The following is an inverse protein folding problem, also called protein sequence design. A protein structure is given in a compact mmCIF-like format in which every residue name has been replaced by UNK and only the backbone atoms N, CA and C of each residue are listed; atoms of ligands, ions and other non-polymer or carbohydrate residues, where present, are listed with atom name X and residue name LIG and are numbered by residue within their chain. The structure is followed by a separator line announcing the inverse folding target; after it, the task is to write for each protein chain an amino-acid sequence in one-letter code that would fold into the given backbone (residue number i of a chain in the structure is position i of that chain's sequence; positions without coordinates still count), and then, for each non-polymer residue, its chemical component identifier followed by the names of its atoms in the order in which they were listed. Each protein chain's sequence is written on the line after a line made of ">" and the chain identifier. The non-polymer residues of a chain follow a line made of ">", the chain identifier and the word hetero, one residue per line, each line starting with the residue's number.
data_IF_938558102473
#
_entry.id   IF_938558102473
#
_cell.length_a   1.000
_cell.length_b   1.000
_cell.length_c   1.000
_cell.angle_alpha   90.00
_cell.angle_beta   90.00
_cell.angle_gamma   90.00
#
_symmetry.space_group_name_H-M   'P 1'
#
loop_
_entity.id
_entity.type
_entity.pdbx_description
1 polymer ?
#
# COMPACT_ATOMS: atom_id res chain seq x y z
N UNK A 1 14.91 -30.58 16.22
CA UNK A 1 14.91 -31.12 15.75
C UNK A 1 14.14 -30.36 14.47
N UNK A 2 14.76 -30.02 13.71
CA UNK A 2 15.00 -29.11 12.26
C UNK A 2 13.52 -29.48 11.54
N UNK A 3 12.35 -28.99 11.55
CA UNK A 3 11.40 -28.47 10.89
C UNK A 3 11.54 -28.53 9.46
N UNK A 4 12.00 -29.51 9.03
CA UNK A 4 12.20 -29.92 7.80
C UNK A 4 11.65 -30.69 6.36
N UNK A 5 10.33 -29.61 5.91
CA UNK A 5 9.99 -29.43 4.21
C UNK A 5 10.68 -28.58 4.20
N UNK A 6 11.99 -29.06 3.54
CA UNK A 6 12.95 -28.11 2.59
C UNK A 6 12.43 -27.53 1.17
N UNK A 7 12.76 -26.89 0.56
CA UNK A 7 12.31 -27.21 -0.46
C UNK A 7 13.01 -27.92 -1.50
N UNK A 8 14.13 -28.71 -0.77
CA UNK A 8 14.60 -30.05 -1.31
C UNK A 8 13.62 -31.24 -0.97
N UNK A 9 12.87 -31.05 -0.46
CA UNK A 9 11.79 -32.37 -0.52
C UNK A 9 10.58 -31.92 -1.01
N UNK A 10 9.98 -30.83 -1.80
CA UNK A 10 9.75 -30.84 -2.82
C UNK A 10 10.68 -30.90 -4.23
N UNK A 11 11.15 -30.38 -4.31
CA UNK A 11 12.34 -31.00 -5.12
C UNK A 11 12.77 -32.80 -5.49
N UNK A 12 12.36 -33.14 -4.30
CA UNK A 12 12.79 -34.78 -4.57
C UNK A 12 11.33 -35.36 -4.83
N UNK A 13 9.82 -34.71 -4.06
CA UNK A 13 8.55 -35.45 -5.00
C UNK A 13 8.72 -34.83 -6.47
N UNK A 14 9.35 -33.76 -7.14
CA UNK A 14 9.42 -32.89 -8.26
C UNK A 14 9.98 -34.67 -9.57
N UNK A 15 11.12 -34.60 -8.37
CA UNK A 15 12.07 -35.71 -9.11
C UNK A 15 11.47 -37.37 -9.34
N UNK A 16 10.66 -37.73 -8.07
CA UNK A 16 9.91 -38.79 -7.99
C UNK A 16 8.82 -38.94 -9.06
N UNK A 17 7.79 -38.04 -9.20
CA UNK A 17 7.02 -37.17 -9.86
C UNK A 17 7.54 -37.53 -11.68
N UNK A 18 8.71 -36.92 -11.64
CA UNK A 18 9.83 -37.44 -13.13
C UNK A 18 9.80 -38.64 -13.60
N UNK A 19 10.40 -39.39 -12.47
CA UNK A 19 10.88 -40.76 -12.65
C UNK A 19 9.75 -41.57 -13.05
N UNK A 20 8.80 -41.32 -12.28
CA UNK A 20 7.43 -42.09 -12.48
C UNK A 20 6.83 -41.72 -13.82
N UNK A 21 6.47 -40.31 -14.35
CA UNK A 21 6.10 -40.11 -15.76
C UNK A 21 6.94 -40.58 -16.82
N UNK A 22 8.42 -40.76 -16.75
CA UNK A 22 9.08 -41.36 -17.31
C UNK A 22 8.77 -42.70 -17.95
N UNK A 23 8.52 -43.43 -16.81
CA UNK A 23 7.77 -44.54 -16.96
C UNK A 23 6.28 -45.20 -17.65
N UNK A 24 5.44 -43.78 -17.81
CA UNK A 24 4.53 -43.79 -18.37
C UNK A 24 4.50 -43.41 -19.72
N UNK A 25 5.42 -43.08 -20.55
CA UNK A 25 5.50 -42.46 -21.70
C UNK A 25 4.40 -43.03 -22.81
N UNK A 26 5.06 -44.51 -22.41
CA UNK A 26 3.92 -46.06 -23.40
C UNK A 26 2.68 -46.27 -22.92
N UNK A 27 1.95 -45.77 -22.05
CA UNK A 27 1.13 -46.49 -21.01
C UNK A 27 0.06 -45.63 -21.44
N UNK A 28 -1.66 -46.53 -21.84
CA UNK A 28 -2.65 -45.78 -21.90
C UNK A 28 -3.19 -44.51 -21.71
N UNK A 29 -4.01 -44.20 -22.26
CA UNK A 29 -4.55 -42.50 -22.20
C UNK A 29 -5.00 -41.82 -20.90
N UNK A 30 -5.38 -43.10 -20.03
CA UNK A 30 -5.65 -42.56 -18.61
C UNK A 30 -4.62 -41.95 -17.67
N UNK A 31 -3.19 -42.65 -17.88
CA UNK A 31 -1.74 -42.43 -17.42
C UNK A 31 -1.32 -41.52 -17.80
N UNK A 32 -1.93 -41.22 -19.53
CA UNK A 32 -1.25 -39.86 -20.22
C UNK A 32 -2.07 -38.69 -19.53
N UNK A 33 -3.15 -38.51 -19.32
CA UNK A 33 -3.51 -37.22 -18.62
C UNK A 33 -2.77 -37.26 -17.26
N UNK A 34 -2.62 -38.35 -16.33
CA UNK A 34 -1.51 -37.87 -14.94
C UNK A 34 -0.84 -37.50 -15.42
N UNK A 35 0.26 -37.65 -16.00
CA UNK A 35 1.47 -37.51 -16.76
C UNK A 35 1.69 -35.91 -17.06
N UNK A 36 0.76 -35.49 -18.03
CA UNK A 36 0.81 -34.52 -18.61
C UNK A 36 -0.08 -33.14 -17.30
N UNK A 37 -0.78 -33.57 -15.77
CA UNK A 37 -0.81 -32.82 -15.10
C UNK A 37 0.10 -32.24 -14.04
N UNK A 38 1.09 -33.96 -14.00
CA UNK A 38 2.07 -33.77 -13.15
C UNK A 38 3.08 -32.97 -13.91
N UNK A 39 3.36 -32.65 -15.02
CA UNK A 39 4.18 -31.62 -15.84
C UNK A 39 4.24 -30.29 -15.40
N UNK A 40 2.72 -29.91 -15.46
CA UNK A 40 2.46 -28.85 -15.54
C UNK A 40 2.64 -28.04 -14.12
N UNK A 41 2.67 -29.17 -12.81
CA UNK A 41 2.25 -28.61 -11.84
C UNK A 41 3.94 -28.67 -11.12
N UNK A 42 4.82 -29.74 -11.58
CA UNK A 42 6.16 -30.02 -11.30
C UNK A 42 6.77 -27.87 -12.05
N UNK A 43 6.38 -27.14 -13.28
CA UNK A 43 6.40 -26.03 -14.12
C UNK A 43 6.36 -25.27 -12.92
N UNK A 44 5.10 -24.79 -12.79
CA UNK A 44 4.53 -24.31 -11.63
C UNK A 44 5.48 -23.88 -10.05
N UNK A 45 5.38 -24.91 -9.43
CA UNK A 45 6.13 -25.52 -8.12
C UNK A 45 7.22 -25.27 -8.29
N UNK A 46 8.53 -25.03 -9.35
CA UNK A 46 9.65 -24.78 -9.71
C UNK A 46 9.85 -23.93 -9.93
N UNK A 47 9.36 -22.49 -10.84
CA UNK A 47 9.18 -20.86 -10.74
C UNK A 47 8.58 -20.46 -9.24
N UNK A 48 7.48 -21.15 -8.85
CA UNK A 48 6.63 -19.90 -7.63
C UNK A 48 7.29 -20.10 -6.39
N UNK A 49 7.88 -21.31 -6.34
CA UNK A 49 8.32 -21.56 -4.73
C UNK A 49 9.63 -21.26 -4.14
N UNK A 50 10.69 -21.49 -5.19
CA UNK A 50 11.81 -21.11 -4.55
C UNK A 50 11.96 -19.57 -4.04
N UNK A 51 11.44 -18.95 -4.77
CA UNK A 51 11.78 -17.30 -4.85
C UNK A 51 10.95 -16.90 -3.48
N UNK A 52 10.07 -17.46 -2.04
CA UNK A 52 9.07 -17.21 -1.42
C UNK A 52 9.33 -17.30 -0.27
N UNK A 53 9.05 -16.81 0.32
CA UNK A 53 8.99 -16.48 2.28
C UNK A 53 7.65 -16.90 2.47
N UNK A 54 7.44 -18.31 3.02
CA UNK A 54 5.97 -19.13 3.16
C UNK A 54 5.70 -18.90 4.38
N UNK A 55 4.58 -18.32 4.49
CA UNK A 55 4.19 -18.03 6.00
C UNK A 55 4.11 -19.88 6.97
N UNK A 56 3.83 -19.91 8.11
CA UNK A 56 3.66 -21.15 9.06
C UNK A 56 2.45 -21.84 8.50
N UNK A 57 1.50 -20.88 8.35
CA UNK A 57 0.62 -21.70 7.63
C UNK A 57 0.25 -22.67 6.41
N UNK A 58 0.84 -21.34 5.62
CA UNK A 58 1.16 -21.93 3.96
C UNK A 58 2.42 -23.13 4.29
N UNK A 59 2.99 -22.95 4.82
CA UNK A 59 4.00 -24.14 5.45
C UNK A 59 3.35 -25.69 5.29
N UNK A 60 2.60 -25.32 6.49
CA UNK A 60 1.67 -26.80 6.84
C UNK A 60 0.77 -27.25 5.76
N UNK A 61 -0.03 -26.37 4.89
CA UNK A 61 -1.12 -26.72 3.67
C UNK A 61 -0.47 -27.27 3.18
N UNK A 62 0.94 -27.10 2.18
CA UNK A 62 2.00 -26.75 1.70
C UNK A 62 2.72 -28.64 1.89
N UNK A 63 2.54 -28.86 3.41
CA UNK A 63 2.97 -30.44 3.75
C UNK A 63 2.16 -31.23 3.64
N UNK A 64 0.99 -30.70 3.63
CA UNK A 64 -0.26 -31.69 3.82
C UNK A 64 -0.51 -31.75 2.32
N UNK A 65 -0.18 -31.29 1.22
CA UNK A 65 -0.45 -31.56 -0.61
C UNK A 65 0.85 -32.10 -0.45
N UNK A 66 1.90 -31.96 -0.34
CA UNK A 66 3.43 -32.51 -0.61
C UNK A 66 3.22 -34.63 0.25
N UNK A 67 3.08 -34.45 1.07
CA UNK A 67 2.87 -35.93 1.56
C UNK A 67 1.66 -36.86 1.47
N UNK A 68 0.40 -36.35 0.60
CA UNK A 68 -0.65 -36.62 0.09
C UNK A 68 0.19 -37.08 -1.59
N UNK A 69 0.50 -36.24 -1.69
CA UNK A 69 0.81 -37.02 -3.82
C UNK A 69 2.00 -37.45 -3.08
N UNK A 70 3.51 -37.47 -2.47
CA UNK A 70 4.43 -38.33 -2.16
C UNK A 70 3.82 -39.56 -1.92
N UNK A 71 2.76 -39.80 -0.93
CA UNK A 71 2.41 -41.19 -0.25
C UNK A 71 1.52 -42.29 -1.72
N UNK A 72 1.05 -41.33 -2.90
CA UNK A 72 0.61 -41.68 -4.19
C UNK A 72 1.68 -41.93 -4.83
N UNK A 73 2.46 -41.35 -5.07
CA UNK A 73 3.76 -41.60 -5.74
C UNK A 73 4.66 -42.79 -5.49
N UNK A 74 5.00 -43.03 -4.43
CA UNK A 74 5.55 -44.09 -3.88
C UNK A 74 4.70 -45.06 -3.76
N UNK A 75 3.11 -45.40 -3.89
CA UNK A 75 2.40 -46.46 -4.11
C UNK A 75 2.32 -46.99 -5.31
N UNK A 76 2.51 -46.03 -6.35
CA UNK A 76 2.18 -46.35 -7.59
C UNK A 76 3.73 -46.72 -8.34
N UNK A 77 4.71 -46.64 -7.64
CA UNK A 77 6.52 -46.59 -7.51
C UNK A 77 6.80 -48.12 -7.10
N UNK A 78 5.88 -48.76 -5.92
CA UNK A 78 5.77 -49.65 -5.40
C UNK A 78 4.93 -50.77 -6.01
N UNK A 79 4.01 -50.51 -6.58
CA UNK A 79 3.41 -51.30 -7.30
C UNK A 79 4.05 -51.69 -8.73
N UNK A 80 4.67 -50.84 -9.67
CA UNK A 80 5.58 -50.50 -10.48
C UNK A 80 6.95 -51.59 -10.36
N UNK A 81 7.17 -51.15 -8.99
CA UNK A 81 8.80 -52.38 -9.02
C UNK A 81 8.36 -53.36 -8.58
N UNK A 82 7.63 -54.16 -8.01
CA UNK A 82 6.83 -55.44 -7.34
C UNK A 82 6.66 -56.51 -8.37
N UNK A 83 6.01 -55.72 -9.71
CA UNK A 83 5.69 -56.45 -11.00
C UNK A 83 6.61 -56.46 -12.24
N UNK A 84 7.78 -55.20 -11.81
CA UNK A 84 8.80 -55.14 -13.00
C UNK A 84 10.03 -56.61 -12.68
N UNK A 85 10.37 -57.28 -11.32
CA UNK A 85 10.83 -58.53 -11.32
C UNK A 85 10.14 -59.87 -12.27
N UNK A 86 8.88 -59.35 -12.21
CA UNK A 86 7.43 -60.64 -12.90
C UNK A 86 8.22 -60.44 -14.59
N UNK A 87 8.62 -59.34 -14.96
CA UNK A 87 9.11 -58.98 -16.49
C UNK A 87 10.44 -59.67 -16.98
N UNK A 88 11.39 -59.85 -15.87
CA UNK A 88 12.29 -60.05 -16.53
C UNK A 88 13.12 -61.22 -16.75
N UNK A 89 11.79 -61.59 -16.68
CA UNK A 89 12.11 -63.79 -17.15
C UNK A 89 12.29 -63.70 -18.81
N UNK A 90 12.07 -62.73 -19.72
CA UNK A 90 12.43 -62.89 -21.02
C UNK A 90 12.67 -62.59 -21.86
N UNK A 91 13.56 -63.24 -22.92
CA UNK A 91 14.74 -62.26 -23.65
C UNK A 91 13.92 -62.30 -25.05
N UNK A 92 13.39 -60.59 -25.04
CA UNK A 92 12.99 -59.96 -26.39
C UNK A 92 13.44 -58.32 -26.32
N UNK A 93 12.85 -57.72 -27.44
CA UNK A 93 12.85 -56.16 -27.03
C UNK A 93 12.57 -55.72 -25.54
N UNK A 94 13.31 -54.80 -25.50
CA UNK A 94 12.32 -54.30 -23.86
C UNK A 94 11.18 -53.37 -24.01
N UNK A 95 10.96 -52.37 -25.00
CA UNK A 95 9.57 -51.95 -25.17
C UNK A 95 8.82 -52.49 -25.34
N UNK A 96 8.84 -53.81 -26.29
CA UNK A 96 7.66 -54.78 -26.79
C UNK A 96 7.29 -55.36 -25.41
N UNK A 97 8.33 -56.00 -25.00
CA UNK A 97 7.77 -56.36 -23.45
C UNK A 97 7.55 -55.36 -22.26
N UNK A 98 7.48 -54.39 -22.23
CA UNK A 98 7.19 -53.50 -21.60
C UNK A 98 5.66 -53.09 -21.58
N UNK A 99 5.43 -53.27 -23.13
CA UNK A 99 3.84 -53.06 -23.58
C UNK A 99 3.36 -54.34 -23.44
N UNK A 100 3.63 -55.54 -23.36
CA UNK A 100 2.92 -56.53 -23.35
C UNK A 100 2.82 -57.02 -21.74
N UNK A 101 3.66 -56.69 -20.89
CA UNK A 101 3.56 -56.62 -19.57
C UNK A 101 2.61 -55.55 -19.14
N UNK A 102 2.57 -54.09 -19.92
CA UNK A 102 1.46 -53.54 -19.80
C UNK A 102 0.49 -53.68 -20.05
N UNK A 103 -0.01 -55.03 -20.87
CA UNK A 103 -1.34 -55.58 -21.62
C UNK A 103 -1.81 -56.63 -19.86
N UNK A 104 -0.67 -57.25 -19.68
CA UNK A 104 -0.60 -58.65 -18.47
C UNK A 104 -1.07 -57.82 -17.38
N UNK A 105 -0.98 -56.59 -17.11
CA UNK A 105 -0.92 -55.91 -15.12
C UNK A 105 -2.73 -55.72 -15.52
N UNK A 106 -3.06 -56.64 -14.80
CA UNK A 106 -4.52 -56.46 -14.32
C UNK A 106 -4.58 -55.24 -13.54
N UNK A 107 -4.13 -54.02 -14.06
CA UNK A 107 -4.62 -53.19 -12.99
C UNK A 107 -6.38 -53.11 -12.71
N UNK A 108 -6.55 -53.18 -11.43
CA UNK A 108 -8.11 -52.70 -10.73
C UNK A 108 -8.14 -51.61 -11.42
N UNK A 109 -9.72 -51.11 -11.92
CA UNK A 109 -10.13 -49.87 -12.93
C UNK A 109 -10.46 -49.46 -11.64
N UNK A 110 -10.74 -49.78 -9.83
CA UNK A 110 -10.84 -48.78 -9.33
C UNK A 110 -9.56 -48.15 -8.38
N UNK A 111 -8.74 -49.06 -8.14
CA UNK A 111 -7.63 -48.49 -7.65
C UNK A 111 -6.60 -47.89 -8.54
N UNK A 112 -6.87 -47.51 -9.93
CA UNK A 112 -6.77 -46.58 -10.78
C UNK A 112 -7.21 -45.37 -10.36
N UNK A 113 -8.69 -45.11 -10.89
CA UNK A 113 -9.05 -44.37 -9.91
C UNK A 113 -9.47 -43.55 -8.60
N UNK A 114 -9.37 -44.23 -7.47
CA UNK A 114 -8.39 -44.08 -6.49
C UNK A 114 -7.07 -42.87 -6.81
N UNK A 115 -5.88 -43.38 -6.93
CA UNK A 115 -4.66 -42.59 -6.92
C UNK A 115 -5.14 -41.73 -8.05
N UNK A 116 -5.99 -41.80 -9.12
CA UNK A 116 -6.08 -40.55 -9.64
C UNK A 116 -6.62 -39.34 -8.88
N UNK A 117 -7.87 -39.90 -8.39
CA UNK A 117 -8.75 -38.91 -7.36
C UNK A 117 -7.79 -37.91 -6.22
N UNK A 118 -7.11 -39.02 -5.75
CA UNK A 118 -6.35 -38.90 -4.47
C UNK A 118 -5.12 -38.12 -5.11
N UNK A 119 -4.66 -38.09 -5.99
CA UNK A 119 -3.61 -36.93 -6.82
C UNK A 119 -4.13 -35.58 -7.29
N UNK A 120 -5.37 -35.56 -7.94
CA UNK A 120 -6.32 -34.43 -7.80
C UNK A 120 -6.18 -33.50 -7.08
N UNK A 121 -6.70 -34.45 -5.90
CA UNK A 121 -7.29 -33.52 -4.44
C UNK A 121 -5.69 -32.93 -3.93
N UNK A 122 -4.55 -34.24 -3.51
CA UNK A 122 -3.48 -33.16 -3.24
C UNK A 122 -2.82 -31.91 -4.19
N UNK A 123 -3.19 -32.04 -5.64
CA UNK A 123 -3.10 -31.34 -6.76
C UNK A 123 -3.73 -30.13 -6.89
N UNK A 124 -4.94 -30.09 -6.25
CA UNK A 124 -5.81 -29.30 -6.01
C UNK A 124 -5.59 -28.32 -4.63
N UNK A 125 -4.91 -28.74 -4.00
CA UNK A 125 -4.25 -28.18 -2.71
C UNK A 125 -2.95 -26.99 -3.14
N UNK A 126 -2.21 -27.47 -4.35
CA UNK A 126 -1.06 -26.89 -4.69
C UNK A 126 -1.45 -25.87 -5.23
N UNK A 127 -2.57 -25.67 -6.41
CA UNK A 127 -2.97 -24.46 -6.93
C UNK A 127 -3.70 -23.54 -6.41
N UNK A 128 -4.63 -23.96 -5.42
CA UNK A 128 -5.05 -23.09 -4.34
C UNK A 128 -3.97 -22.31 -3.21
N UNK A 129 -3.27 -23.05 -2.82
CA UNK A 129 -2.40 -22.88 -2.21
C UNK A 129 -1.35 -21.39 -3.33
N UNK A 130 -0.80 -22.00 -4.19
CA UNK A 130 -0.05 -20.59 -5.74
C UNK A 130 -0.95 -19.96 -5.49
N UNK A 131 -2.72 -19.66 -5.84
CA UNK A 131 -3.54 -18.89 -5.93
C UNK A 131 -3.28 -17.77 -4.54
N UNK A 132 -3.84 -18.38 -3.36
CA UNK A 132 -3.76 -17.64 -2.42
C UNK A 132 -1.84 -16.46 -2.21
N UNK A 133 -1.01 -17.12 -2.36
CA UNK A 133 0.11 -16.78 -2.31
C UNK A 133 0.17 -15.49 -3.38
N UNK A 134 -0.13 -15.37 -4.80
CA UNK A 134 -0.32 -14.87 -5.76
C UNK A 134 -1.20 -13.57 -5.51
N UNK A 135 -2.75 -13.58 -4.82
CA UNK A 135 -3.68 -12.57 -4.49
C UNK A 135 -2.80 -12.24 -3.04
N UNK A 136 -2.18 -12.20 -2.20
CA UNK A 136 -1.77 -11.48 -1.46
C UNK A 136 -0.98 -10.64 -1.78
N UNK A 137 0.27 -10.64 -2.40
CA UNK A 137 1.27 -9.61 -2.88
C UNK A 137 0.09 -8.71 -4.09
N UNK A 138 -0.63 -9.41 -4.73
CA UNK A 138 -1.30 -8.31 -6.07
C UNK A 138 -2.32 -7.38 -4.95
N UNK A 139 -2.69 -7.65 -4.25
CA UNK A 139 -3.47 -7.15 -3.05
C UNK A 139 -2.38 -6.36 -1.79
N UNK A 140 -1.47 -6.37 -1.68
CA UNK A 140 -0.04 -5.39 -1.09
C UNK A 140 -0.12 -4.63 -2.24
N UNK A 141 0.21 -4.80 -3.46
CA UNK A 141 0.66 -4.03 -4.43
C UNK A 141 -0.28 -2.98 -4.89
N UNK A 142 -1.78 -3.70 -4.45
CA UNK A 142 -3.00 -2.41 -5.01
C UNK A 142 -2.67 -1.51 -3.42
N UNK A 143 -2.81 -1.97 -2.75
CA UNK A 143 -2.88 -0.86 -1.66
C UNK A 143 -1.99 -0.17 -1.31
N UNK A 144 -0.39 -0.45 -2.11
CA UNK A 144 0.56 0.57 -2.14
C UNK A 144 0.26 2.10 -3.30
N UNK A 145 -0.44 1.04 -4.51
CA UNK A 145 -0.57 2.00 -5.40
C UNK A 145 -1.69 2.64 -5.20
N UNK A 146 -2.66 2.62 -4.40
CA UNK A 146 -4.24 3.50 -4.00
C UNK A 146 -3.00 4.71 -3.13
N UNK A 147 -2.42 4.07 -2.00
CA UNK A 147 -1.77 5.05 -1.14
C UNK A 147 -0.95 6.07 -1.97
N UNK A 148 -0.24 5.54 -3.02
CA UNK A 148 0.69 6.54 -4.05
C UNK A 148 -0.30 7.59 -4.48
N UNK A 149 -1.46 6.94 -5.17
CA UNK A 149 -2.37 8.16 -6.09
C UNK A 149 -2.87 8.69 -5.04
N UNK A 150 -3.63 8.83 -3.69
CA UNK A 150 -3.90 9.52 -2.77
C UNK A 150 -2.50 10.87 -2.27
N UNK A 151 -1.45 10.70 -2.46
CA UNK A 151 0.03 10.72 -1.99
C UNK A 151 0.07 12.09 -2.92
N UNK A 152 0.47 11.99 -4.47
CA UNK A 152 0.72 12.81 -5.12
C UNK A 152 -0.99 13.33 -5.50
N UNK A 153 -2.05 13.12 -5.67
CA UNK A 153 -3.26 14.31 -6.06
C UNK A 153 -3.12 15.10 -5.03
N UNK A 154 -2.69 14.95 -3.58
CA UNK A 154 -2.82 15.63 -2.26
C UNK A 154 -1.58 16.93 -2.73
N UNK A 155 -0.70 16.17 -3.56
CA UNK A 155 0.49 17.23 -3.61
C UNK A 155 0.56 18.34 -4.81
N UNK A 156 -0.26 17.67 -5.88
CA UNK A 156 -0.75 18.22 -6.96
C UNK A 156 -1.78 19.60 -6.67
N UNK A 157 -2.60 19.38 -5.76
CA UNK A 157 -3.49 20.32 -5.09
C UNK A 157 -2.63 21.39 -4.18
N UNK A 158 -1.98 20.63 -3.28
CA UNK A 158 -0.77 21.82 -2.62
C UNK A 158 -0.21 22.96 -3.38
N UNK A 159 -0.05 22.21 -4.33
CA UNK A 159 1.08 22.90 -5.90
C UNK A 159 0.26 23.66 -6.38
N UNK A 160 -0.98 23.62 -6.60
CA UNK A 160 -2.03 24.33 -7.68
C UNK A 160 -2.11 25.81 -6.31
N UNK A 161 -2.53 25.14 -5.09
CA UNK A 161 -2.73 26.11 -4.26
C UNK A 161 -1.74 27.32 -4.03
N UNK A 162 -0.85 26.68 -3.87
CA UNK A 162 0.84 27.58 -3.87
C UNK A 162 0.78 28.18 -4.81
N UNK A 163 0.12 27.77 -6.03
CA UNK A 163 0.51 28.97 -7.58
C UNK A 163 0.03 29.79 -7.82
N UNK A 164 -1.29 29.68 -7.16
CA UNK A 164 -2.47 30.69 -6.78
C UNK A 164 -2.24 31.32 -5.85
N UNK A 165 -1.61 31.24 -4.90
CA UNK A 165 -1.33 32.09 -3.93
C UNK A 165 0.09 33.00 -3.89
N UNK A 166 1.18 32.54 -4.96
CA UNK A 166 2.22 33.22 -5.41
C UNK A 166 1.86 34.23 -5.99
N UNK A 167 0.69 34.01 -6.90
CA UNK A 167 0.59 35.28 -7.75
C UNK A 167 -0.35 36.21 -6.92
N UNK A 168 -0.78 35.93 -5.82
CA UNK A 168 -1.43 37.06 -4.92
C UNK A 168 -0.29 37.89 -4.65
N UNK A 169 0.93 37.32 -4.17
CA UNK A 169 2.13 37.62 -3.03
C UNK A 169 3.16 39.20 -3.67
N UNK A 170 2.80 40.05 -3.33
CA UNK A 170 4.01 41.29 -3.42
C UNK A 170 4.20 41.61 -2.07
N UNK A 171 3.64 41.48 -1.20
CA UNK A 171 3.80 42.02 0.08
C UNK A 171 4.10 41.44 1.15
N UNK A 172 5.52 41.20 2.36
CA UNK A 172 5.53 40.31 3.22
C UNK A 172 5.27 40.94 4.41
N UNK A 173 3.79 41.13 4.67
CA UNK A 173 3.27 41.53 6.24
C UNK A 173 3.60 40.74 6.82
N UNK A 174 4.34 39.50 6.98
CA UNK A 174 4.42 38.33 8.01
C UNK A 174 5.65 38.69 8.49
N UNK A 175 6.30 39.17 7.71
CA UNK A 175 8.36 39.22 8.12
C UNK A 175 7.83 40.82 8.94
N UNK A 176 7.16 41.78 8.51
CA UNK A 176 7.17 42.79 9.30
C UNK A 176 6.46 42.53 10.55
N UNK A 177 5.33 41.98 10.93
CA UNK A 177 4.72 41.32 11.72
C UNK A 177 5.54 40.72 12.70
N UNK A 178 6.23 39.55 12.37
CA UNK A 178 7.31 39.50 13.52
C UNK A 178 8.53 39.81 13.92
N UNK A 179 8.99 40.93 13.12
CA UNK A 179 9.73 41.80 13.41
C UNK A 179 9.10 42.94 14.18
N UNK A 180 8.28 43.38 14.24
CA UNK A 180 7.44 44.03 15.20
C UNK A 180 6.90 43.30 16.74
N UNK A 181 7.42 42.19 16.78
CA UNK A 181 7.36 41.36 17.74
C UNK A 181 8.21 40.90 18.49
N UNK A 182 9.65 40.58 17.52
CA UNK A 182 10.65 40.53 18.33
C UNK A 182 11.29 41.52 19.13
N UNK A 183 10.85 42.81 18.50
CA UNK A 183 10.88 44.51 19.48
C UNK A 183 10.52 44.51 20.42
N UNK A 184 9.11 43.70 20.86
CA UNK A 184 8.36 43.88 21.84
C UNK A 184 9.19 43.33 23.67
N UNK A 185 9.53 43.97 24.32
CA UNK A 185 8.89 43.84 25.79
C UNK A 185 8.49 43.07 26.63
N UNK A 186 8.74 41.82 27.03
CA UNK A 186 7.86 40.91 27.97
C UNK A 186 6.57 41.86 28.77
N UNK A 187 5.72 41.62 28.52
CA UNK A 187 4.56 42.01 28.96
C UNK A 187 3.78 43.42 28.69
N UNK A 188 4.63 43.81 27.75
CA UNK A 188 3.71 44.82 26.97
C UNK A 188 2.62 44.71 26.12
N UNK A 189 1.42 45.49 26.23
CA UNK A 189 0.10 45.70 25.31
C UNK A 189 -0.40 44.70 26.64
N UNK A 190 0.18 43.94 27.57
CA UNK A 190 -1.25 42.97 28.26
C UNK A 190 -2.52 43.97 28.68
N UNK A 191 -1.98 45.22 29.43
CA UNK A 191 -3.02 46.47 30.05
C UNK A 191 -4.22 46.39 28.64
N UNK A 192 -4.00 46.25 27.57
CA UNK A 192 -4.51 46.74 26.73
C UNK A 192 -5.28 45.21 25.72
N UNK A 193 -4.73 44.06 26.08
CA UNK A 193 -5.96 42.91 25.67
C UNK A 193 -6.86 42.42 27.10
N UNK A 194 -6.42 43.17 28.28
CA UNK A 194 -7.46 43.01 29.43
C UNK A 194 -8.27 44.17 29.09
N UNK A 195 -7.70 45.58 28.84
CA UNK A 195 -9.16 46.43 28.74
C UNK A 195 -10.52 46.03 28.21
N UNK A 196 -11.39 46.23 28.75
CA UNK A 196 -12.91 45.99 28.53
C UNK A 196 -13.37 46.48 26.65
N UNK A 197 -12.61 47.96 26.18
CA UNK A 197 -12.77 47.39 24.92
C UNK A 197 -12.01 46.89 23.81
N UNK A 198 -11.00 46.30 24.22
CA UNK A 198 -10.43 44.98 23.26
C UNK A 198 -11.43 43.92 23.72
N UNK A 199 -11.70 43.48 24.99
CA UNK A 199 -12.42 41.96 25.11
C UNK A 199 -14.16 42.27 24.35
N UNK A 200 -14.69 43.86 24.12
CA UNK A 200 -15.75 43.67 23.94
C UNK A 200 -15.80 43.40 22.11
N UNK A 201 -14.52 44.18 21.27
CA UNK A 201 -14.13 44.20 19.98
C UNK A 201 -14.04 42.69 19.61
N UNK A 202 -13.21 41.76 20.32
CA UNK A 202 -12.76 40.48 20.36
C UNK A 202 -14.21 39.45 19.97
N UNK A 203 -15.09 39.46 21.21
CA UNK A 203 -16.11 39.14 21.27
C UNK A 203 -17.45 39.26 20.45
N UNK A 204 -17.42 40.77 19.96
CA UNK A 204 -18.90 41.14 18.80
C UNK A 204 -18.21 41.10 17.27
N UNK A 205 -19.70 40.64 17.06
CA UNK A 205 -19.18 41.03 15.39
C UNK A 205 -18.91 41.77 14.40
N UNK A 206 -18.62 42.37 13.81
CA UNK A 206 -18.65 43.74 13.00
C UNK A 206 -18.03 44.69 13.72
N UNK A 207 -17.63 44.87 14.73
CA UNK A 207 -16.85 45.93 15.58
C UNK A 207 -15.62 46.48 14.96
N UNK A 208 -14.77 48.00 15.09
CA UNK A 208 -14.06 48.54 14.57
C UNK A 208 -13.47 49.35 15.92
N UNK A 209 -12.13 48.63 16.60
CA UNK A 209 -11.67 49.44 17.93
C UNK A 209 -10.10 50.59 17.02
N UNK A 210 -10.61 51.81 17.79
CA UNK A 210 -9.30 52.70 17.01
C UNK A 210 -8.56 53.03 17.94
N UNK A 211 -7.43 52.95 18.42
CA UNK A 211 -6.61 53.07 19.42
C UNK A 211 -5.73 54.59 19.41
N UNK A 212 -5.89 55.76 20.01
CA UNK A 212 -5.43 56.83 19.99
C UNK A 212 -3.95 57.26 20.45
N UNK A 213 -3.35 57.33 20.47
CA UNK A 213 -2.35 57.84 21.44
C UNK A 213 -1.01 59.00 20.32
N UNK A 214 -0.29 59.58 21.10
CA UNK A 214 0.57 60.56 20.93
C UNK A 214 2.19 59.45 19.66
N UNK A 215 2.38 60.15 19.25
CA UNK A 215 3.92 59.64 18.35
C UNK A 215 5.00 59.24 19.75
N UNK A 216 5.45 57.57 19.46
CA UNK A 216 6.39 57.34 20.20
C UNK A 216 5.32 56.12 21.28
N UNK A 217 4.46 56.24 21.26
CA UNK A 217 3.13 55.74 22.18
C UNK A 217 2.98 53.84 22.15
N UNK A 218 3.82 53.15 20.90
CA UNK A 218 3.83 52.07 21.14
C UNK A 218 2.72 51.49 20.26
N UNK A 219 2.12 52.19 19.66
CA UNK A 219 0.70 51.37 19.12
C UNK A 219 0.57 50.58 17.89
N UNK A 220 2.21 50.40 17.40
CA UNK A 220 2.27 49.62 16.57
C UNK A 220 3.11 48.11 17.29
N UNK A 221 3.52 48.26 18.64
CA UNK A 221 3.80 46.97 19.00
C UNK A 221 2.36 46.52 19.95
N UNK A 222 1.44 47.54 20.38
CA UNK A 222 0.09 47.11 20.84
C UNK A 222 -0.82 46.17 19.84
N UNK A 223 -0.97 46.82 18.58
CA UNK A 223 -1.39 46.31 17.41
C UNK A 223 -0.95 44.31 17.03
N UNK A 224 0.57 44.64 17.19
CA UNK A 224 1.35 43.45 16.93
C UNK A 224 0.51 42.44 17.86
N UNK A 225 0.80 43.10 19.46
CA UNK A 225 0.55 42.06 20.64
C UNK A 225 -1.44 42.01 20.19
N UNK A 226 -2.12 42.42 19.96
CA UNK A 226 -3.45 41.95 19.80
C UNK A 226 -3.34 41.34 18.17
N UNK A 227 -2.76 41.56 17.31
CA UNK A 227 -2.78 40.66 15.78
C UNK A 227 -2.00 38.93 16.27
N UNK A 228 -1.22 38.96 17.71
CA UNK A 228 -0.91 37.71 18.26
C UNK A 228 -1.61 37.02 18.85
N UNK A 229 -2.42 37.60 19.45
CA UNK A 229 -3.15 37.09 20.48
C UNK A 229 -4.54 36.42 19.72
N UNK A 230 -5.24 37.37 18.96
CA UNK A 230 -6.10 37.36 17.79
C UNK A 230 -5.80 35.24 17.19
N UNK A 231 -4.43 35.53 16.78
CA UNK A 231 -4.01 34.09 16.28
C UNK A 231 -4.28 33.13 16.99
N UNK A 232 -3.57 33.44 18.28
CA UNK A 232 -3.74 32.25 19.44
C UNK A 232 -5.50 31.62 19.43
N UNK A 233 -5.96 32.59 19.40
CA UNK A 233 -7.53 32.28 19.73
C UNK A 233 -8.12 31.72 18.32
N UNK A 234 -7.87 32.21 17.43
CA UNK A 234 -7.92 31.53 15.88
C UNK A 234 -7.56 29.68 15.73
N UNK A 235 -6.69 29.53 16.48
CA UNK A 235 -5.72 28.31 16.26
C UNK A 235 -6.74 27.72 16.65
N UNK A 236 -7.26 27.79 18.12
CA UNK A 236 -8.54 26.89 18.42
C UNK A 236 -10.20 27.00 17.60
N UNK A 237 -10.17 27.81 16.48
CA UNK A 237 -11.32 27.63 15.70
C UNK A 237 -11.19 27.80 14.17
N UNK A 238 -11.39 26.93 13.52
CA UNK A 238 -11.09 26.39 12.12
C UNK A 238 -12.41 27.65 11.33
N UNK A 239 -13.05 27.97 11.83
CA UNK A 239 -13.99 28.69 11.28
C UNK A 239 -13.91 30.21 11.06
N UNK A 240 -12.71 30.51 11.98
CA UNK A 240 -12.60 31.96 12.18
C UNK A 240 -10.99 32.01 11.25
N UNK A 241 -10.99 33.33 10.38
CA UNK A 241 -9.83 33.95 9.13
C UNK A 241 -9.50 35.17 10.01
N UNK A 242 -8.05 35.16 9.83
CA UNK A 242 -7.73 36.55 10.70
C UNK A 242 -6.55 36.90 9.24
N UNK A 243 -6.80 38.40 8.99
CA UNK A 243 -5.86 39.08 8.09
C UNK A 243 -5.63 40.29 8.55
N UNK A 244 -4.09 41.08 8.55
CA UNK A 244 -3.85 42.32 8.73
C UNK A 244 -3.15 43.02 7.60
N UNK A 245 -2.99 44.32 7.88
CA UNK A 245 -1.98 45.27 6.73
C UNK A 245 -0.75 46.26 7.91
N UNK A 246 0.11 46.18 7.54
CA UNK A 246 0.89 47.30 8.47
C UNK A 246 0.89 48.56 7.15
N UNK A 247 0.44 49.83 6.95
CA UNK A 247 0.43 50.43 6.75
C UNK A 247 2.08 51.29 6.44
N UNK A 248 2.82 51.77 5.29
CA UNK A 248 3.80 52.02 5.71
C UNK A 248 4.02 53.74 4.87
N UNK A 249 4.35 54.45 5.92
CA UNK A 249 4.92 56.18 5.11
C UNK A 249 5.99 55.93 3.87
N UNK A 250 6.57 54.95 4.01
CA UNK A 250 8.22 55.20 3.00
C UNK A 250 7.25 54.32 1.72
N UNK A 251 6.32 53.25 1.73
CA UNK A 251 5.75 52.22 0.44
C UNK A 251 4.69 53.75 -0.06
N UNK A 252 4.06 54.69 0.20
CA UNK A 252 2.52 54.76 0.29
C UNK A 252 2.31 54.64 -1.37
N UNK A 253 3.10 54.95 -2.52
CA UNK A 253 3.14 54.53 -3.75
C UNK A 253 2.95 52.90 -4.43
N UNK A 254 3.15 51.99 -3.41
CA UNK A 254 3.19 50.22 -3.57
C UNK A 254 1.92 50.11 -3.17
N UNK A 255 1.52 50.46 -1.85
CA UNK A 255 -0.20 50.43 -1.00
C UNK A 255 -1.40 51.16 -1.63
N UNK A 256 -1.65 50.58 -3.00
CA UNK A 256 -2.96 50.72 -3.40
C UNK A 256 -4.00 49.81 -3.41
N UNK A 257 -5.19 50.09 -2.98
CA UNK A 257 -6.37 49.25 -2.67
C UNK A 257 -6.23 47.81 -3.14
N UNK A 258 -6.12 47.73 -4.40
CA UNK A 258 -6.26 46.40 -5.17
C UNK A 258 -4.42 45.26 -4.27
N UNK A 259 -3.64 45.92 -4.49
CA UNK A 259 -2.24 45.17 -3.04
C UNK A 259 -2.88 44.99 -1.89
N UNK A 260 -3.83 46.05 -1.00
CA UNK A 260 -4.09 45.14 0.05
C UNK A 260 -5.23 44.62 0.46
N UNK A 261 -5.98 44.85 -0.96
CA UNK A 261 -7.12 43.58 -0.89
C UNK A 261 -6.42 42.13 -1.38
N UNK A 262 -5.24 42.11 -1.99
CA UNK A 262 -4.93 41.01 -2.51
C UNK A 262 -4.19 40.84 -1.25
N UNK A 263 -3.80 41.25 -0.68
CA UNK A 263 -2.67 40.81 0.64
C UNK A 263 -3.28 40.35 1.51
N UNK A 264 -4.34 40.92 1.37
CA UNK A 264 -5.35 40.41 3.44
C UNK A 264 -6.20 38.77 2.41
N UNK A 265 -6.66 38.90 0.84
CA UNK A 265 -7.59 37.45 1.02
C UNK A 265 -6.05 36.61 0.97
N UNK A 266 -4.94 36.84 0.52
CA UNK A 266 -4.14 36.18 0.04
C UNK A 266 -3.93 35.19 1.89
N UNK A 267 -4.11 36.11 2.71
CA UNK A 267 -3.69 35.01 4.15
C UNK A 267 -4.39 34.69 4.78
N UNK A 268 -6.27 34.92 4.24
CA UNK A 268 -7.13 34.48 4.20
C UNK A 268 -7.44 33.25 3.68
N UNK A 269 -7.20 32.88 2.45
CA UNK A 269 -6.88 31.98 1.51
C UNK A 269 -5.81 31.25 2.41
N UNK A 270 -4.85 31.29 2.36
CA UNK A 270 -3.77 30.65 3.13
C UNK A 270 -4.37 29.91 4.15
N UNK A 271 -5.15 30.62 4.89
CA UNK A 271 -5.36 29.97 6.21
C UNK A 271 -6.52 28.54 6.31
N UNK A 272 -7.28 28.51 5.07
CA UNK A 272 -8.19 27.75 5.03
C UNK A 272 -7.78 26.16 4.00
N UNK A 273 -8.36 25.23 4.59
CA UNK A 273 -8.10 24.09 4.29
C UNK A 273 -8.30 24.25 2.41
N UNK A 274 -9.57 24.22 2.14
CA UNK A 274 -10.25 24.02 0.93
C UNK A 274 -10.25 25.74 -0.26
N UNK A 275 -9.78 25.97 -1.15
CA UNK A 275 -10.07 26.90 -2.00
C UNK A 275 -11.36 27.15 -2.23
N UNK A 276 -12.30 27.63 -2.20
CA UNK A 276 -13.90 27.99 -2.41
C UNK A 276 -13.69 27.09 -4.50
N UNK A 277 -14.24 26.43 -4.71
CA UNK A 277 -14.32 26.44 -5.93
C UNK A 277 -15.05 27.46 -6.63
N UNK A 278 -14.60 27.96 -7.93
CA UNK A 278 -14.94 29.10 -8.82
C UNK A 278 -16.83 28.47 -8.90
N UNK A 279 -17.81 28.95 -8.15
CA UNK A 279 -19.33 28.83 -8.70
C UNK A 279 -19.33 29.78 -9.64
N UNK A 280 -19.26 29.34 -10.86
CA UNK A 280 -19.36 29.94 -11.95
C UNK A 280 -20.87 30.61 -11.82
N UNK A 281 -20.68 32.11 -12.57
CA UNK A 281 -21.72 33.27 -11.87
C UNK A 281 -23.04 32.75 -12.91
#
# INVERSE_FOLDING_TARGET
>A
MSFGTSIGDIIKIVELASDVRKRFVDSPAQFKAISSYLSFLLEQIEDVLPNRNLTPENKQKLKEAHTECESVLQAIQAHLKERSDIVNIGSGSKIRRFQVAWKRLQWNENQITEYRERLLLGMRGFNMLLQSLTSDEVFKISQELQKIGIRENNREEARNKKDILDKFSTFDNKAKHQHQLEGRCDGTGQWFLESTEFKQFSSNSSETLVCHGIPGAGKTIIAATAIDHLDGLRQNDSTVGLAYFYFSYDSRFEQTPEVIFKSLAYQLFEQRAEIPDEEEP
#
